data_IF_865453599377
#
_entry.id   IF_865453599377
#
_cell.length_a   1.000
_cell.length_b   1.000
_cell.length_c   1.000
_cell.angle_alpha   90.00
_cell.angle_beta   90.00
_cell.angle_gamma   90.00
#
_symmetry.space_group_name_H-M   'P 1'
#
loop_
_entity.id
_entity.type
_entity.pdbx_description
1 polymer ?
#
# COMPACT_ATOMS: atom_id res chain seq x y z
N UNK A 1 3.16 6.91 18.54
CA UNK A 1 1.56 6.80 17.93
C UNK A 1 1.35 5.41 17.47
N UNK A 2 0.44 5.21 17.69
CA UNK A 2 -0.35 3.60 17.53
C UNK A 2 -0.33 2.54 15.97
N UNK A 3 0.38 1.84 15.21
CA UNK A 3 0.13 1.40 14.09
C UNK A 3 -0.90 1.27 13.20
N UNK A 4 -2.12 1.58 13.85
CA UNK A 4 -2.90 1.54 13.01
C UNK A 4 -3.40 2.74 12.62
N UNK A 5 -3.42 3.83 14.10
CA UNK A 5 -3.59 5.33 13.59
C UNK A 5 -2.14 5.49 12.40
N UNK A 6 -1.17 4.97 12.70
CA UNK A 6 -0.26 5.42 11.36
C UNK A 6 -0.60 4.93 9.95
N UNK A 7 -0.93 3.62 9.72
CA UNK A 7 -1.81 3.64 8.40
C UNK A 7 -2.95 4.50 8.19
N UNK A 8 -3.87 5.00 8.89
CA UNK A 8 -4.65 5.86 8.90
C UNK A 8 -4.21 7.13 7.79
N UNK A 9 -3.33 7.40 9.08
CA UNK A 9 -2.80 8.52 8.42
C UNK A 9 -2.29 8.77 7.54
N UNK A 10 -1.32 7.96 7.35
CA UNK A 10 -0.64 7.36 5.84
C UNK A 10 -1.79 7.76 4.42
N UNK A 11 -2.62 6.92 4.72
CA UNK A 11 -4.15 6.76 4.10
C UNK A 11 -4.66 8.11 3.32
N UNK A 12 -4.87 8.68 4.47
CA UNK A 12 -5.81 10.30 4.34
C UNK A 12 -4.45 11.20 4.07
N UNK A 13 -3.11 11.36 4.30
CA UNK A 13 -1.95 12.04 2.87
C UNK A 13 -2.21 11.46 1.87
N UNK A 14 -1.92 10.60 1.66
CA UNK A 14 -1.85 9.59 0.00
C UNK A 14 -3.49 9.93 -0.45
N UNK A 15 -4.81 10.49 0.02
CA UNK A 15 -5.72 10.74 -0.87
C UNK A 15 -5.96 11.75 -0.88
N UNK A 16 -5.16 12.83 -0.59
CA UNK A 16 -5.04 14.38 -0.63
C UNK A 16 -3.61 14.65 -1.43
N UNK A 17 -3.34 13.59 -2.10
CA UNK A 17 -1.94 13.91 -2.82
C UNK A 17 -0.62 13.58 -2.83
N UNK A 18 -0.02 13.48 -1.03
CA UNK A 18 0.66 13.66 -0.86
C UNK A 18 1.68 12.69 -0.96
N UNK A 19 3.29 13.03 -1.91
CA UNK A 19 4.27 12.33 -2.12
C UNK A 19 4.80 11.81 -0.95
N UNK A 20 5.35 10.51 -0.67
CA UNK A 20 5.89 10.34 0.03
C UNK A 20 7.24 10.81 0.83
N UNK A 21 8.11 11.72 0.33
CA UNK A 21 8.49 12.86 1.09
C UNK A 21 8.00 13.68 2.20
N UNK A 22 6.66 13.98 1.49
CA UNK A 22 5.93 15.00 2.93
C UNK A 22 5.18 13.87 3.63
N UNK A 23 4.77 12.73 3.30
CA UNK A 23 4.47 11.88 4.32
C UNK A 23 4.97 11.55 5.37
N UNK A 24 6.52 11.78 5.03
CA UNK A 24 7.83 11.20 5.77
C UNK A 24 7.75 11.96 6.60
N UNK A 25 7.84 13.61 6.31
CA UNK A 25 8.06 14.93 7.11
C UNK A 25 7.00 15.07 7.56
N UNK A 26 5.67 14.51 7.28
CA UNK A 26 4.43 14.79 8.31
C UNK A 26 4.41 13.83 9.43
N UNK A 27 4.68 12.96 9.15
CA UNK A 27 4.42 11.89 9.96
C UNK A 27 5.41 11.31 10.93
N UNK A 28 6.83 12.34 10.75
CA UNK A 28 8.04 11.85 11.10
C UNK A 28 8.48 10.63 10.85
N UNK A 29 8.27 10.27 10.06
CA UNK A 29 8.78 8.14 9.71
C UNK A 29 9.86 8.60 8.71
N UNK A 30 10.40 7.91 8.14
CA UNK A 30 11.31 7.31 7.11
C UNK A 30 10.97 7.01 6.06
N UNK A 31 11.42 7.52 4.57
CA UNK A 31 10.36 7.68 3.47
C UNK A 31 10.71 6.29 2.60
N UNK A 32 11.20 5.53 3.44
CA UNK A 32 10.91 3.66 3.35
C UNK A 32 9.73 3.40 3.89
N UNK A 33 9.59 3.86 5.65
CA UNK A 33 8.50 3.31 5.84
C UNK A 33 7.12 3.61 5.38
N UNK A 34 7.28 4.75 4.94
CA UNK A 34 6.01 5.71 4.30
C UNK A 34 5.68 4.72 2.64
N UNK A 35 6.96 4.30 1.76
CA UNK A 35 6.64 3.60 0.80
C UNK A 35 6.13 2.36 1.28
N UNK A 36 6.77 1.82 2.36
CA UNK A 36 5.89 0.24 2.46
C UNK A 36 5.01 0.58 3.08
N UNK A 37 4.28 1.18 4.10
CA UNK A 37 2.98 1.37 4.37
C UNK A 37 2.19 1.52 3.13
N UNK A 38 2.13 2.51 2.20
CA UNK A 38 1.37 2.53 1.16
C UNK A 38 1.21 1.75 0.07
N UNK A 39 2.47 0.88 -0.16
CA UNK A 39 2.77 -0.10 -0.91
C UNK A 39 1.53 -1.62 -0.74
N UNK A 40 1.98 -2.10 0.95
CA UNK A 40 1.28 -2.83 1.90
C UNK A 40 -0.33 -2.34 1.87
N UNK A 41 -0.53 -1.54 1.99
CA UNK A 41 -2.26 -0.88 1.32
C UNK A 41 -2.53 -1.38 0.32
N UNK A 42 -1.74 -0.84 -0.80
CA UNK A 42 -2.28 -1.28 -2.38
C UNK A 42 -2.66 -2.84 -2.58
N UNK A 43 -1.46 -3.88 -1.63
CA UNK A 43 -1.52 -5.40 -1.94
C UNK A 43 -3.09 -5.15 -0.96
N UNK A 44 -3.20 -4.90 0.28
CA UNK A 44 -4.35 -5.53 0.67
C UNK A 44 -5.96 -5.22 0.20
N UNK A 45 -5.74 -4.20 -0.74
CA UNK A 45 -6.89 -3.64 -1.36
C UNK A 45 -6.89 -4.77 -2.71
N UNK A 46 -6.08 -4.49 -2.97
CA UNK A 46 -6.06 -6.26 -4.60
C UNK A 46 -6.65 -7.55 -4.37
N UNK A 47 -6.29 -8.15 -2.95
CA UNK A 47 -6.64 -9.16 -2.48
C UNK A 47 -7.98 -9.30 -1.79
N UNK A 48 -8.70 -7.91 -1.67
CA UNK A 48 -9.91 -7.91 -1.35
C UNK A 48 -10.88 -7.27 -2.45
N UNK A 49 -10.95 -7.59 -3.73
CA UNK A 49 -11.45 -7.55 -4.96
C UNK A 49 -12.33 -8.36 -5.53
N UNK A 50 -13.34 -8.25 -5.32
CA UNK A 50 -14.89 -9.38 -6.01
C UNK A 50 -14.85 -8.83 -7.14
N UNK A 51 -15.52 -10.18 -7.76
CA UNK A 51 -15.69 -9.54 -9.63
C UNK A 51 -17.35 -8.77 -8.85
N UNK A 52 -17.45 -8.03 -9.87
CA UNK A 52 -18.80 -6.94 -10.04
C UNK A 52 -20.22 -8.00 -10.46
N UNK A 53 -19.34 -9.10 -11.27
CA UNK A 53 -20.54 -9.89 -11.98
C UNK A 53 -21.07 -10.97 -11.07
N UNK A 54 -20.40 -11.51 -10.36
CA UNK A 54 -20.56 -12.80 -9.47
C UNK A 54 -20.11 -12.96 -8.23
N UNK A 55 -19.47 -12.00 -7.51
CA UNK A 55 -19.41 -11.74 -6.55
C UNK A 55 -18.12 -12.78 -6.29
N UNK A 56 -17.75 -13.52 -6.99
CA UNK A 56 -16.45 -14.31 -6.42
C UNK A 56 -15.49 -13.24 -6.31
N UNK A 57 -14.31 -14.07 -5.24
CA UNK A 57 -13.04 -13.17 -4.61
C UNK A 57 -12.42 -13.30 -5.44
N UNK A 58 -11.32 -12.07 -6.47
CA UNK A 58 -10.17 -12.38 -7.03
C UNK A 58 -8.73 -12.14 -6.15
N UNK A 59 -8.60 -13.52 -7.01
CA UNK A 59 -7.05 -13.37 -6.05
C UNK A 59 -5.94 -12.92 -7.00
N UNK A 60 -5.15 -11.45 -6.73
CA UNK A 60 -4.10 -11.13 -7.62
C UNK A 60 -2.81 -11.67 -7.25
N UNK A 61 -2.15 -12.78 -8.67
CA UNK A 61 -1.30 -13.15 -8.39
C UNK A 61 -0.44 -12.68 -8.70
N UNK A 62 0.43 -12.45 -8.05
CA UNK A 62 1.59 -11.80 -8.59
C UNK A 62 2.69 -12.51 -8.99
N UNK A 63 3.00 -12.37 -10.44
CA UNK A 63 3.78 -13.06 -10.89
C UNK A 63 5.28 -13.35 -9.76
N UNK A 64 5.44 -14.61 -9.94
CA UNK A 64 7.12 -14.43 -9.49
C UNK A 64 8.45 -13.90 -10.71
N UNK A 65 8.98 -12.85 -9.55
CA UNK A 65 10.15 -12.05 -10.79
C UNK A 65 10.98 -13.21 -11.14
N UNK A 66 11.09 -13.72 -12.78
CA UNK A 66 11.97 -14.39 -13.08
C UNK A 66 13.44 -14.06 -12.50
N UNK A 67 14.53 -15.18 -11.74
CA UNK A 67 15.98 -14.30 -11.82
C UNK A 67 16.47 -14.14 -12.76
N UNK A 68 17.16 -13.88 -13.41
CA UNK A 68 17.95 -13.45 -14.38
C UNK A 68 19.38 -13.82 -13.84
N UNK A 69 19.72 -15.13 -13.91
CA UNK A 69 21.27 -15.36 -13.35
C UNK A 69 22.66 -14.43 -14.85
N UNK A 70 23.07 -13.56 -14.35
CA UNK A 70 24.29 -13.10 -15.28
C UNK A 70 25.29 -14.35 -14.95
#
# INVERSE_FOLDING_TARGET
>A
MNREQLKLNVEELQKKGYVYKRIAKELSITVSSARYICSKHNESKLDQEVCKHCGSKIKSIKAKKKMIKF
#
